data_IF_318509964652
#
_entry.id   IF_318509964652
#
_cell.length_a   1.000
_cell.length_b   1.000
_cell.length_c   1.000
_cell.angle_alpha   90.00
_cell.angle_beta   90.00
_cell.angle_gamma   90.00
#
_symmetry.space_group_name_H-M   'P 1'
#
loop_
_entity.id
_entity.type
_entity.pdbx_description
1 polymer ?
#
# COMPACT_ATOMS: atom_id res chain seq x y z
N UNK A 1 -11.15 -13.54 4.72
CA UNK A 1 -9.96 -13.64 4.25
C UNK A 1 -9.34 -14.82 4.15
N UNK A 2 -9.16 -15.11 2.83
CA UNK A 2 -7.97 -16.35 2.61
C UNK A 2 -6.53 -16.35 3.41
N UNK A 3 -6.27 -17.39 3.91
CA UNK A 3 -5.15 -17.52 4.72
C UNK A 3 -3.88 -16.99 4.65
N UNK A 4 -3.58 -17.18 2.99
CA UNK A 4 -2.35 -16.36 2.02
C UNK A 4 -2.90 -14.68 2.51
N UNK A 5 -3.90 -14.04 2.29
CA UNK A 5 -3.72 -12.95 2.66
C UNK A 5 -3.83 -12.45 3.84
N UNK A 6 -4.63 -13.25 4.87
CA UNK A 6 -4.25 -12.66 6.06
C UNK A 6 -3.08 -12.58 7.02
N UNK A 7 -2.25 -13.66 6.29
CA UNK A 7 -0.34 -14.03 6.96
C UNK A 7 0.06 -12.91 6.30
N UNK A 8 0.10 -12.11 5.02
CA UNK A 8 0.75 -10.98 4.34
C UNK A 8 0.28 -9.69 4.78
N UNK A 9 -1.18 -9.25 5.09
CA UNK A 9 -1.33 -8.33 5.74
C UNK A 9 -0.91 -7.96 7.23
N UNK A 10 -0.60 -9.06 7.82
CA UNK A 10 -0.42 -9.19 9.27
C UNK A 10 0.77 -8.98 9.20
N UNK A 11 1.63 -10.05 8.76
CA UNK A 11 3.34 -9.65 8.51
C UNK A 11 3.90 -8.30 8.09
N UNK A 12 2.65 -7.72 7.31
CA UNK A 12 3.13 -6.26 6.98
C UNK A 12 3.12 -5.55 8.17
N UNK A 13 1.89 -5.24 8.86
CA UNK A 13 1.35 -4.88 10.00
C UNK A 13 2.41 -5.06 11.49
N UNK A 14 3.26 -5.82 11.05
CA UNK A 14 4.16 -6.43 12.26
C UNK A 14 5.56 -5.46 11.73
N UNK A 15 5.95 -5.63 10.47
CA UNK A 15 7.19 -4.33 10.02
C UNK A 15 7.40 -3.23 10.29
N UNK A 16 5.42 -2.70 9.81
CA UNK A 16 5.47 -1.50 10.33
C UNK A 16 5.64 -1.29 12.07
N UNK A 17 5.09 -1.85 12.74
CA UNK A 17 5.52 -1.40 14.24
C UNK A 17 6.42 -1.67 14.42
N UNK A 18 7.32 -2.73 13.73
CA UNK A 18 8.85 -2.77 14.02
C UNK A 18 9.83 -1.30 14.11
N UNK A 19 9.25 -1.26 12.69
CA UNK A 19 9.83 0.44 12.54
C UNK A 19 9.49 1.69 13.05
N UNK A 20 8.13 1.61 13.20
CA UNK A 20 7.66 2.49 14.83
C UNK A 20 8.55 2.53 15.60
N UNK A 21 8.87 1.40 16.05
CA UNK A 21 9.45 1.12 17.91
C UNK A 21 11.09 1.37 17.17
N UNK A 22 11.39 1.14 16.24
CA UNK A 22 13.09 1.19 16.32
C UNK A 22 13.54 2.78 15.73
N UNK A 23 12.35 3.76 15.29
CA UNK A 23 12.63 5.43 15.11
C UNK A 23 12.07 5.60 16.25
N UNK A 24 11.04 5.31 17.72
CA UNK A 24 10.69 5.97 18.45
C UNK A 24 9.91 6.73 18.07
N UNK A 25 8.58 6.74 17.01
CA UNK A 25 7.52 7.11 16.84
C UNK A 25 6.26 7.07 17.00
N UNK A 26 5.87 7.69 17.75
CA UNK A 26 4.54 7.76 18.64
C UNK A 26 3.59 8.84 17.86
N UNK A 27 3.38 8.53 16.12
CA UNK A 27 2.38 9.57 15.99
C UNK A 27 2.15 8.24 14.86
N UNK A 28 0.78 8.70 14.32
CA UNK A 28 0.08 7.86 13.20
C UNK A 28 1.12 8.02 11.67
N UNK A 29 0.98 7.34 10.69
CA UNK A 29 1.97 7.07 10.00
C UNK A 29 1.12 6.98 8.90
N UNK A 30 1.80 7.98 7.33
CA UNK A 30 0.60 8.12 6.10
C UNK A 30 1.02 6.24 5.37
N UNK A 31 0.87 5.38 4.94
CA UNK A 31 0.99 4.55 4.76
C UNK A 31 -0.17 3.94 2.98
N UNK A 32 0.87 3.85 2.27
CA UNK A 32 0.10 3.90 1.09
C UNK A 32 0.43 1.98 0.59
N UNK A 33 -1.17 1.32 -0.08
CA UNK A 33 -0.78 0.31 -0.34
C UNK A 33 -1.27 0.10 -2.11
N UNK A 34 -0.20 -0.34 -2.90
CA UNK A 34 -0.04 -0.34 -4.19
C UNK A 34 -0.46 -1.63 -5.07
N UNK A 35 -1.83 -1.98 -5.47
CA UNK A 35 -2.30 -3.08 -5.87
C UNK A 35 -3.19 -3.42 -5.05
N UNK A 36 -3.55 -3.12 -3.52
CA UNK A 36 -3.99 -3.91 -2.75
C UNK A 36 -5.66 -3.61 -2.34
N UNK A 37 -6.08 -3.23 -3.47
CA UNK A 37 -7.37 -3.80 -3.77
C UNK A 37 -8.62 -4.72 -4.28
N UNK A 38 -8.54 -5.62 -3.63
CA UNK A 38 -9.74 -7.13 -3.81
C UNK A 38 -11.18 -6.33 -4.41
N UNK A 39 -11.39 -6.94 -5.38
CA UNK A 39 -12.46 -6.37 -6.29
C UNK A 39 -13.49 -7.58 -6.14
N UNK A 40 -14.07 -7.27 -5.03
CA UNK A 40 -15.42 -8.02 -4.19
C UNK A 40 -17.08 -7.02 -4.52
N UNK A 41 -17.73 -7.48 -4.44
CA UNK A 41 -19.29 -6.81 -4.76
C UNK A 41 -18.95 -5.59 -3.48
N UNK A 42 -18.17 -5.36 -2.68
CA UNK A 42 -18.51 -4.16 -1.43
C UNK A 42 -16.84 -3.86 -1.72
N UNK A 43 -15.87 -4.21 -2.40
CA UNK A 43 -14.45 -4.16 -2.20
C UNK A 43 -13.62 -3.87 -1.09
N UNK A 44 -12.57 -4.74 -0.79
CA UNK A 44 -11.77 -4.89 0.55
C UNK A 44 -10.42 -4.37 0.16
N UNK A 45 -10.06 -3.77 1.10
CA UNK A 45 -8.96 -2.39 1.36
C UNK A 45 -8.25 -3.14 2.72
N UNK A 46 -7.48 -4.28 3.00
CA UNK A 46 -6.93 -5.40 4.08
C UNK A 46 -6.04 -4.36 5.16
N UNK A 47 -5.21 -3.56 4.09
CA UNK A 47 -4.15 -2.57 5.07
C UNK A 47 -4.85 -2.02 6.24
N UNK A 48 -5.79 -1.04 5.67
CA UNK A 48 -6.81 -0.62 6.67
C UNK A 48 -6.83 -1.22 7.87
N UNK A 49 -7.69 -2.48 8.20
CA UNK A 49 -8.19 -3.58 8.95
C UNK A 49 -6.94 -4.00 9.95
N UNK A 50 -5.54 -3.93 9.14
CA UNK A 50 -4.82 -4.36 10.08
C UNK A 50 -3.72 -3.02 10.91
N UNK A 51 -3.68 -1.98 9.69
CA UNK A 51 -3.17 -0.71 10.72
C UNK A 51 -4.74 0.40 11.65
N UNK A 52 -5.29 0.22 11.80
CA UNK A 52 -6.34 0.54 12.50
C UNK A 52 -6.03 2.51 13.27
N UNK A 53 -4.76 2.25 13.36
CA UNK A 53 -4.40 3.72 14.08
C UNK A 53 -3.39 4.71 13.28
N UNK A 54 -3.51 4.41 11.73
CA UNK A 54 -2.52 5.06 10.78
C UNK A 54 -3.43 5.19 9.68
N UNK A 55 -3.01 6.60 8.95
CA UNK A 55 -3.62 6.83 8.01
C UNK A 55 -3.44 6.01 6.12
N UNK A 56 -4.07 5.33 6.15
CA UNK A 56 -3.81 4.11 5.20
C UNK A 56 -4.90 4.92 3.97
N UNK A 57 -4.13 4.43 2.42
CA UNK A 57 -4.90 4.61 1.31
C UNK A 57 -4.22 3.68 0.27
N UNK A 58 -5.57 3.02 -0.40
CA UNK A 58 -4.97 2.21 -1.48
C UNK A 58 -4.76 2.59 -3.19
N UNK A 59 -3.90 2.14 -3.64
CA UNK A 59 -4.11 2.57 -5.06
C UNK A 59 -4.55 1.13 -6.08
N UNK A 60 -5.07 1.07 -7.14
CA UNK A 60 -5.22 0.23 -7.65
C UNK A 60 -5.36 0.63 -8.86
N UNK A 61 -5.75 0.10 -10.59
CA UNK A 61 -6.30 0.48 -11.61
C UNK A 61 -7.66 -0.03 -11.60
N UNK A 62 -7.93 -0.66 -10.62
CA UNK A 62 -9.32 -1.32 -11.06
C UNK A 62 -10.43 0.47 -10.74
N UNK A 63 -11.76 0.18 -11.01
CA UNK A 63 -12.54 1.02 -10.80
C UNK A 63 -12.94 0.86 -9.36
N UNK A 64 -13.11 1.93 -8.57
CA UNK A 64 -13.66 1.73 -6.87
C UNK A 64 -13.88 3.48 -6.92
N UNK A 65 -14.83 3.66 -6.22
CA UNK A 65 -15.37 4.58 -5.25
C UNK A 65 -15.52 4.69 -4.28
N UNK A 66 -14.49 5.22 -3.28
CA UNK A 66 -14.88 5.17 -2.05
C UNK A 66 -13.60 6.06 -1.34
N UNK A 67 -13.95 5.61 0.36
CA UNK A 67 -12.86 6.15 1.23
C UNK A 67 -11.91 5.81 1.19
N UNK A 68 -10.60 6.55 0.90
CA UNK A 68 -9.03 6.07 1.05
C UNK A 68 -8.91 5.24 -0.10
N UNK A 69 -9.18 5.34 -1.00
CA UNK A 69 -8.71 4.68 -2.28
C UNK A 69 -8.67 5.90 -3.59
N UNK A 70 -7.83 5.59 -4.05
CA UNK A 70 -7.18 6.72 -4.93
C UNK A 70 -7.00 5.13 -6.80
N UNK A 71 -7.89 5.44 -7.44
CA UNK A 71 -7.27 5.08 -8.80
C UNK A 71 -6.75 5.32 -9.37
N UNK A 72 -5.18 4.95 -9.85
CA UNK A 72 -4.56 5.43 -10.66
C UNK A 72 -3.16 3.94 -11.45
N UNK A 73 -2.15 3.96 -11.68
CA UNK A 73 -1.51 3.01 -12.11
C UNK A 73 0.19 3.47 -11.17
N UNK A 74 0.58 2.42 -10.63
CA UNK A 74 1.63 2.21 -9.64
C UNK A 74 2.50 2.59 -10.93
N UNK A 75 2.88 2.58 -11.60
CA UNK A 75 3.79 3.50 -12.89
C UNK A 75 3.99 4.68 -12.88
N UNK A 76 2.79 5.50 -12.66
CA UNK A 76 2.58 6.89 -12.60
C UNK A 76 1.59 7.13 -11.09
N UNK A 77 2.18 7.62 -10.22
CA UNK A 77 1.25 7.63 -8.79
C UNK A 77 1.29 9.25 -8.68
N UNK A 78 0.15 9.44 -8.50
CA UNK A 78 -0.31 11.17 -8.51
C UNK A 78 -0.23 11.53 -7.30
N UNK A 79 0.86 11.38 -6.43
CA UNK A 79 1.11 11.90 -5.56
C UNK A 79 2.82 12.88 -5.35
N UNK A 80 3.00 13.45 -4.58
CA UNK A 80 4.37 14.38 -4.52
C UNK A 80 5.57 13.37 -3.95
N UNK A 81 6.62 13.23 -4.03
CA UNK A 81 7.31 12.35 -3.62
C UNK A 81 7.95 12.63 -1.53
N UNK A 82 7.84 11.32 -1.05
CA UNK A 82 7.89 10.85 -0.32
C UNK A 82 6.56 11.30 0.95
N UNK A 83 6.02 11.46 0.00
CA UNK A 83 4.49 11.76 0.18
C UNK A 83 3.92 10.69 1.45
N UNK A 84 4.38 9.46 1.66
CA UNK A 84 4.01 8.37 2.75
C UNK A 84 5.31 7.95 2.88
N UNK A 85 5.07 7.74 4.44
CA UNK A 85 5.89 6.95 5.34
C UNK A 85 5.91 5.97 5.01
N UNK A 86 5.40 5.04 4.77
CA UNK A 86 5.48 3.52 3.93
C UNK A 86 4.91 3.17 3.00
N UNK A 87 5.30 2.50 1.92
CA UNK A 87 4.81 1.83 0.68
C UNK A 87 5.09 0.89 0.58
N UNK A 88 3.60 -0.19 0.35
CA UNK A 88 3.49 -1.48 0.52
C UNK A 88 3.05 -2.01 -1.10
N UNK A 89 3.53 -2.84 -1.25
CA UNK A 89 2.79 -3.73 -2.47
C UNK A 89 3.25 -5.18 -2.38
N UNK A 90 1.88 -5.72 -2.40
CA UNK A 90 1.90 -7.54 -2.35
C UNK A 90 0.91 -8.09 -3.25
N UNK A 91 1.98 -8.94 -4.28
CA UNK A 91 1.24 -9.30 -5.49
C UNK A 91 0.81 -8.59 -6.29
N UNK A 92 1.52 -7.33 -6.71
CA UNK A 92 1.35 -6.97 -7.63
C UNK A 92 2.17 -6.83 -9.02
N UNK A 93 3.45 -7.13 -8.45
CA UNK A 93 4.86 -6.93 -9.20
C UNK A 93 4.74 -7.72 -10.82
N UNK A 94 4.28 -8.76 -10.28
CA UNK A 94 4.18 -10.20 -11.16
C UNK A 94 2.89 -9.77 -12.26
N UNK A 95 2.04 -8.79 -12.63
CA UNK A 95 0.87 -8.34 -13.06
C UNK A 95 1.44 -7.10 -13.95
N UNK A 96 2.68 -6.70 -13.47
CA UNK A 96 3.25 -5.66 -14.30
C UNK A 96 4.28 -6.43 -15.33
N UNK A 97 4.14 -5.57 -16.72
CA UNK A 97 4.90 -6.47 -17.74
C UNK A 97 6.07 -5.67 -17.51
N UNK A 98 7.16 -6.35 -17.91
CA UNK A 98 8.84 -6.38 -17.50
C UNK A 98 9.29 -5.18 -17.70
N UNK A 99 9.21 -4.77 -18.60
CA UNK A 99 9.39 -3.27 -19.41
C UNK A 99 8.82 -2.32 -17.98
N UNK A 100 7.87 -2.01 -17.66
CA UNK A 100 7.51 -1.23 -16.41
C UNK A 100 7.64 -2.16 -15.50
N UNK A 101 8.42 -2.78 -14.72
CA UNK A 101 8.52 -2.95 -13.16
C UNK A 101 9.65 -1.97 -12.70
N UNK A 102 10.44 -1.44 -13.61
CA UNK A 102 11.68 -0.35 -13.11
C UNK A 102 11.27 0.74 -12.96
N UNK A 103 9.95 1.23 -13.57
CA UNK A 103 8.97 2.85 -13.11
C UNK A 103 8.27 2.49 -12.11
N UNK A 104 7.55 0.75 -11.61
CA UNK A 104 7.26 1.10 -10.88
C UNK A 104 7.47 0.82 -9.67
N UNK A 105 8.91 0.28 -9.56
CA UNK A 105 10.36 0.35 -8.32
C UNK A 105 10.50 1.56 -8.13
N UNK A 106 10.72 2.64 -9.09
CA UNK A 106 10.94 3.78 -8.64
C UNK A 106 9.73 4.92 -8.13
N UNK A 107 8.61 4.56 -8.80
CA UNK A 107 7.37 5.34 -8.21
C UNK A 107 7.12 5.19 -6.94
N UNK A 108 7.35 3.36 -6.28
CA UNK A 108 7.00 3.16 -4.89
C UNK A 108 8.16 4.06 -4.04
N UNK A 109 9.38 3.75 -4.48
CA UNK A 109 10.50 4.37 -4.01
C UNK A 109 10.23 6.16 -3.99
N UNK A 110 9.75 6.22 -4.61
CA UNK A 110 9.80 7.83 -4.87
C UNK A 110 8.83 8.90 -4.00
N UNK A 111 7.69 7.92 -4.07
CA UNK A 111 6.14 8.39 -2.71
C UNK A 111 6.69 7.83 -1.50
N UNK A 112 7.87 6.63 -1.15
CA UNK A 112 8.09 6.47 0.15
C UNK A 112 9.67 7.42 0.92
N UNK A 113 9.15 7.62 2.11
CA UNK A 113 10.16 8.54 2.98
C UNK A 113 10.91 7.68 3.75
N UNK A 114 11.17 6.55 3.92
CA UNK A 114 11.30 5.59 4.61
C UNK A 114 11.71 4.42 3.95
#
# INVERSE_FOLDING_TARGET
MPFDQYQRYRLTAELVATLKQAVGANTAWRILDVGGYFPTESGIMPLTSFLPDDETLVVDTAPHEGPNYQQASGTDLPFADRAFDIVTSCDTLEHIPLQGRGAFLAELRRVASR
#
